data_IF_584835859770
#
_entry.id   IF_584835859770
#
_cell.length_a   1.000
_cell.length_b   1.000
_cell.length_c   1.000
_cell.angle_alpha   90.00
_cell.angle_beta   90.00
_cell.angle_gamma   90.00
#
_symmetry.space_group_name_H-M   'P 1'
#
loop_
_entity.id
_entity.type
_entity.pdbx_description
1 polymer ?
#
# COMPACT_ATOMS: atom_id res chain seq x y z
N UNK A 1 7.58 8.89 -4.54
CA UNK A 1 6.88 7.57 -5.14
C UNK A 1 5.74 7.91 -6.26
N UNK A 2 5.06 7.25 -6.54
CA UNK A 2 3.89 7.53 -7.28
C UNK A 2 3.06 6.17 -6.48
N UNK A 3 1.34 6.59 -6.19
CA UNK A 3 0.63 5.95 -5.80
C UNK A 3 0.38 4.95 -7.02
N UNK A 4 0.12 3.66 -6.27
CA UNK A 4 0.07 2.51 -7.36
C UNK A 4 -1.60 1.86 -7.37
N UNK A 5 -2.19 1.53 -6.36
CA UNK A 5 -3.07 1.14 -6.00
C UNK A 5 -3.35 1.04 -4.59
N UNK A 6 -4.73 0.44 -4.27
CA UNK A 6 -4.84 0.32 -3.01
C UNK A 6 -6.22 -1.30 -2.65
N UNK A 7 -5.62 -1.52 -1.33
CA UNK A 7 -7.08 -2.43 -1.17
C UNK A 7 -7.59 -2.30 0.37
N UNK A 8 -8.94 -2.22 0.45
CA UNK A 8 -9.06 -2.64 2.35
C UNK A 8 -8.90 -3.81 2.62
N UNK A 9 -8.04 -3.96 4.11
CA UNK A 9 -8.29 -5.12 4.62
C UNK A 9 -9.86 -5.35 5.58
N UNK A 10 -10.43 -6.08 5.72
CA UNK A 10 -11.39 -6.11 6.55
C UNK A 10 -11.44 -7.56 7.37
N UNK A 11 -11.48 -7.16 8.65
CA UNK A 11 -11.37 -8.86 9.47
C UNK A 11 -12.52 -9.62 9.19
N UNK A 12 -12.81 -10.89 9.75
CA UNK A 12 -13.67 -11.56 10.03
C UNK A 12 -14.61 -10.82 10.83
N UNK A 13 -15.91 -11.69 10.63
CA UNK A 13 -16.79 -11.29 11.86
C UNK A 13 -16.18 -11.72 13.24
N UNK A 14 -16.59 -10.49 14.28
CA UNK A 14 -16.07 -10.69 15.21
C UNK A 14 -14.80 -11.14 15.85
N UNK A 15 -13.67 -10.77 14.73
CA UNK A 15 -12.41 -10.31 14.97
C UNK A 15 -12.07 -8.89 14.69
N UNK A 16 -10.43 -8.83 15.04
CA UNK A 16 -10.10 -7.54 14.61
C UNK A 16 -8.92 -7.84 13.15
N UNK A 17 -8.40 -8.97 13.53
CA UNK A 17 -7.25 -9.10 12.69
C UNK A 17 -7.23 -9.31 11.44
N UNK A 18 -6.96 -9.15 10.36
CA UNK A 18 -6.99 -8.91 9.01
C UNK A 18 -6.50 -9.25 8.19
N UNK A 19 -5.67 -10.17 8.49
CA UNK A 19 -4.45 -11.52 8.23
C UNK A 19 -5.74 -12.90 7.74
N UNK A 20 -5.62 -12.66 5.95
CA UNK A 20 -6.13 -14.09 5.94
C UNK A 20 -5.66 -15.23 6.52
N UNK A 21 -4.56 -15.39 7.30
CA UNK A 21 -5.15 -16.85 8.58
C UNK A 21 -6.03 -16.72 9.47
N UNK A 22 -6.73 -15.54 9.42
CA UNK A 22 -7.81 -15.66 10.64
C UNK A 22 -9.05 -15.13 9.82
N UNK A 23 -9.09 -15.36 8.50
CA UNK A 23 -10.18 -15.24 7.62
C UNK A 23 -10.36 -13.78 7.48
N UNK A 24 -9.52 -13.18 7.91
CA UNK A 24 -9.28 -11.46 6.82
C UNK A 24 -9.37 -11.63 5.50
N UNK A 25 -9.78 -10.57 5.06
CA UNK A 25 -9.87 -10.50 3.04
C UNK A 25 -9.46 -9.20 3.27
N UNK A 26 -8.78 -8.93 1.77
CA UNK A 26 -8.20 -7.88 1.18
C UNK A 26 -8.93 -7.59 0.06
N UNK A 27 -9.51 -6.40 -0.23
CA UNK A 27 -10.13 -6.32 -1.77
C UNK A 27 -9.69 -4.83 -2.10
N UNK A 28 -9.84 -4.98 -3.48
CA UNK A 28 -9.47 -3.49 -4.36
C UNK A 28 -10.43 -2.39 -3.82
N UNK A 29 -9.66 -1.24 -3.53
CA UNK A 29 -10.60 -0.24 -3.16
C UNK A 29 -9.92 0.76 -3.89
N UNK A 30 -10.70 2.15 -4.17
CA UNK A 30 -9.98 3.40 -4.49
C UNK A 30 -10.74 4.20 -3.20
N UNK A 31 -9.33 4.70 -2.66
CA UNK A 31 -9.48 5.60 -1.60
C UNK A 31 -9.67 7.11 -1.96
N UNK A 32 -9.85 8.07 -0.93
CA UNK A 32 -10.62 9.32 -1.27
C UNK A 32 -9.11 10.06 -1.72
N UNK A 33 -9.26 10.96 -2.35
CA UNK A 33 -7.61 11.75 -2.43
C UNK A 33 -6.67 12.19 -1.37
N UNK A 34 -8.01 12.39 -0.46
CA UNK A 34 -6.81 12.83 0.65
C UNK A 34 -6.07 12.13 1.48
N UNK A 35 -6.64 10.65 1.44
CA UNK A 35 -5.96 9.63 2.36
C UNK A 35 -4.63 9.35 1.64
N UNK A 36 -4.66 9.48 0.04
CA UNK A 36 -3.52 9.05 -0.89
C UNK A 36 -2.57 9.94 -0.68
N UNK A 37 -2.93 11.55 -0.54
CA UNK A 37 -2.06 12.53 0.02
C UNK A 37 -1.52 12.14 1.08
N UNK A 38 -2.07 11.46 2.00
CA UNK A 38 -1.70 11.67 3.43
C UNK A 38 -0.36 10.39 3.40
N UNK A 39 -0.92 9.54 2.46
CA UNK A 39 -0.07 8.23 2.51
C UNK A 39 1.46 8.79 1.95
N UNK A 40 1.12 10.03 0.54
CA UNK A 40 2.55 9.99 -0.14
C UNK A 40 3.53 11.34 0.99
N UNK A 41 2.90 11.86 1.83
CA UNK A 41 3.49 12.57 2.81
C UNK A 41 4.36 12.03 3.63
N UNK A 42 3.91 10.55 3.94
CA UNK A 42 4.80 10.11 4.84
C UNK A 42 5.65 9.37 4.01
N UNK A 43 5.78 9.46 2.74
CA UNK A 43 7.03 8.77 2.08
C UNK A 43 7.84 10.12 2.28
N UNK A 44 7.56 11.21 1.78
CA UNK A 44 8.33 12.67 2.01
C UNK A 44 9.40 12.81 3.12
N UNK A 45 8.90 12.14 4.18
CA UNK A 45 9.95 12.29 5.57
C UNK A 45 10.76 10.99 5.47
N UNK A 46 11.09 10.10 4.51
CA UNK A 46 12.43 8.75 4.78
C UNK A 46 13.02 10.19 3.86
N UNK A 47 14.29 9.45 4.34
CA UNK A 47 15.48 9.92 3.72
C UNK A 47 16.17 9.47 2.34
N UNK A 48 15.56 8.27 2.23
CA UNK A 48 15.73 7.92 0.81
C UNK A 48 13.80 7.28 0.12
N UNK A 49 14.13 7.90 -1.24
CA UNK A 49 12.65 7.17 -1.84
C UNK A 49 13.26 5.39 -1.95
N UNK A 50 12.57 4.82 -1.58
CA UNK A 50 12.21 3.27 -1.93
C UNK A 50 11.76 3.53 -2.82
N UNK A 51 12.17 1.52 -3.88
CA UNK A 51 11.36 1.37 -4.80
C UNK A 51 9.86 0.88 -4.80
N UNK A 52 9.52 0.38 -3.75
CA UNK A 52 8.17 0.78 -3.50
C UNK A 52 8.22 0.66 -2.05
N UNK A 53 6.77 0.80 -1.36
CA UNK A 53 6.67 1.05 -0.04
C UNK A 53 4.83 0.75 -0.11
N UNK A 54 4.88 -0.18 0.95
CA UNK A 54 2.99 0.03 1.47
C UNK A 54 2.85 0.54 2.38
N UNK A 55 2.02 1.01 2.89
CA UNK A 55 1.44 2.37 3.82
C UNK A 55 0.40 1.92 4.27
N UNK A 56 0.11 0.99 5.78
CA UNK A 56 -1.04 0.79 6.43
C UNK A 56 -1.69 1.98 7.20
N UNK A 57 -2.88 2.23 7.20
CA UNK A 57 -3.50 3.26 8.30
C UNK A 57 -5.07 2.66 8.18
N UNK A 58 -5.66 3.26 9.23
CA UNK A 58 -6.72 3.43 9.21
C UNK A 58 -7.47 4.68 8.99
N UNK A 59 -8.52 4.60 8.23
CA UNK A 59 -9.46 5.91 7.72
C UNK A 59 -9.96 6.32 9.24
N UNK A 60 -9.67 7.48 9.86
CA UNK A 60 -10.61 8.15 11.25
C UNK A 60 -10.92 9.62 10.88
N UNK A 61 -12.18 9.85 10.41
CA UNK A 61 -12.82 10.92 10.04
C UNK A 61 -12.10 11.74 9.08
N UNK A 62 -11.73 11.48 8.20
CA UNK A 62 -10.48 11.37 6.78
C UNK A 62 -9.30 11.92 7.06
N UNK A 63 -8.73 11.53 8.08
CA UNK A 63 -7.15 11.12 8.79
C UNK A 63 -6.52 9.47 8.64
N UNK A 64 -5.11 9.60 7.83
CA UNK A 64 -5.01 8.61 7.48
C UNK A 64 -4.12 8.19 8.76
N UNK A 65 -4.45 7.29 9.93
CA UNK A 65 -3.82 7.02 11.00
C UNK A 65 -2.79 5.88 11.02
N UNK A 66 -1.54 6.30 10.88
CA UNK A 66 -0.93 4.91 10.06
C UNK A 66 -0.33 3.79 10.94
N UNK A 67 -0.75 3.07 10.68
CA UNK A 67 -0.14 1.57 11.75
C UNK A 67 1.39 0.69 11.21
N UNK A 68 1.57 1.03 10.07
CA UNK A 68 2.82 0.12 9.39
C UNK A 68 3.35 0.73 8.15
N UNK A 69 4.60 0.78 8.35
CA UNK A 69 5.21 0.90 6.55
C UNK A 69 6.18 0.11 6.55
N UNK A 70 5.59 -0.58 5.42
CA UNK A 70 6.62 -2.00 4.86
C UNK A 70 7.78 -1.21 3.82
N UNK A 71 8.58 -1.77 4.00
CA UNK A 71 9.83 -1.20 2.89
C UNK A 71 10.75 -2.46 2.64
N UNK A 72 10.96 -3.85 3.18
CA UNK A 72 11.69 -4.13 2.63
C UNK A 72 10.76 -5.62 1.89
N UNK A 73 10.08 -6.20 2.55
CA UNK A 73 8.87 -7.42 1.62
C UNK A 73 7.89 -7.65 2.43
N UNK A 74 7.18 -6.43 1.78
CA UNK A 74 5.82 -6.06 1.70
C UNK A 74 4.84 -7.26 0.84
N UNK A 75 3.38 -7.77 1.33
CA UNK A 75 3.01 -8.36 0.33
C UNK A 75 1.95 -7.07 -0.55
N UNK A 76 2.66 -6.87 -1.55
CA UNK A 76 2.32 -5.81 -2.24
C UNK A 76 0.85 -5.92 -2.89
N UNK A 77 -0.12 -7.11 -3.26
CA UNK A 77 -1.28 -7.19 -3.67
C UNK A 77 -1.16 -6.95 -4.84
N UNK A 78 -0.03 -6.99 -5.90
CA UNK A 78 0.27 -7.19 -7.09
C UNK A 78 -1.16 -8.01 -8.00
N UNK A 79 -1.87 -8.98 -7.54
CA UNK A 79 -3.17 -9.59 -8.02
C UNK A 79 -3.99 -8.92 -7.94
N UNK A 80 -4.33 -8.07 -7.24
CA UNK A 80 -5.61 -7.22 -6.58
C UNK A 80 -6.06 -6.07 -7.85
N UNK A 81 -4.99 -5.47 -8.89
CA UNK A 81 -5.15 -4.11 -9.30
C UNK A 81 -4.24 -5.20 -10.74
N UNK A 82 -4.77 -5.56 -12.37
CA UNK A 82 -4.48 -6.10 -13.48
C UNK A 82 -3.20 -5.22 -13.76
N UNK A 83 -2.90 -4.17 -13.50
CA UNK A 83 -1.73 -3.11 -14.08
C UNK A 83 -0.96 -2.85 -12.82
N UNK A 84 -1.23 -3.79 -11.89
CA UNK A 84 0.17 -3.44 -10.47
C UNK A 84 1.58 -3.95 -10.91
N UNK A 85 1.51 -5.64 -11.65
CA UNK A 85 2.46 -5.78 -11.96
C UNK A 85 3.52 -5.55 -13.09
N UNK A 86 2.91 -4.36 -13.86
CA UNK A 86 3.74 -4.18 -14.94
C UNK A 86 4.07 -2.57 -14.34
N UNK A 87 3.21 -1.91 -13.25
CA UNK A 87 3.92 -0.38 -12.99
C UNK A 87 4.81 -1.17 -11.93
N UNK A 88 5.31 -2.30 -11.24
CA UNK A 88 6.21 -3.08 -10.36
C UNK A 88 7.48 -2.86 -11.06
N UNK A 89 7.23 -3.97 -12.35
CA UNK A 89 8.31 -4.34 -13.27
C UNK A 89 8.84 -3.38 -13.36
N UNK A 90 8.00 -2.44 -14.30
CA UNK A 90 8.52 -1.23 -15.26
C UNK A 90 9.57 -0.24 -13.96
N UNK A 91 8.95 0.00 -12.60
CA UNK A 91 10.17 0.55 -11.61
C UNK A 91 11.23 -0.17 -11.40
N UNK A 92 11.14 -1.97 -11.13
CA UNK A 92 12.31 -2.25 -11.31
C UNK A 92 13.32 -2.26 -12.11
N UNK A 93 12.57 -2.00 -13.64
CA UNK A 93 13.77 -1.92 -14.53
C UNK A 93 14.43 -0.95 -14.61
N UNK A 94 13.62 0.27 -14.44
CA UNK A 94 14.07 1.38 -14.03
C UNK A 94 14.97 2.25 -13.21
N UNK A 95 15.41 1.20 -11.91
CA UNK A 95 15.87 1.32 -10.95
C UNK A 95 17.23 0.81 -11.24
N UNK A 96 17.58 -0.25 -12.51
CA UNK A 96 18.51 -1.37 -12.41
C UNK A 96 18.82 -0.75 -14.18
N UNK A 97 18.20 -0.52 -14.77
CA UNK A 97 18.66 0.33 -16.35
C UNK A 97 18.72 1.70 -16.10
N UNK A 98 18.87 2.30 -15.13
CA UNK A 98 19.54 3.66 -15.03
C UNK A 98 20.43 4.06 -14.69
N UNK A 99 21.93 2.28 -14.69
CA UNK A 99 22.69 2.72 -14.09
C UNK A 99 23.74 2.73 -14.81
#
# INVERSE_FOLDING_TARGET
GQFSHAVKKRPAGGDFRVQHDYGGSAVPEAPPPGLINQAQHILKVLNTIPLYARIDGVDVAGQLVLLELELIEPELFLRLDPAAPERFAAAVARAFCNG
#
